data_IF_145287323819
#
_entry.id   IF_145287323819
#
_cell.length_a   1.000
_cell.length_b   1.000
_cell.length_c   1.000
_cell.angle_alpha   90.00
_cell.angle_beta   90.00
_cell.angle_gamma   90.00
#
_symmetry.space_group_name_H-M   'P 1'
#
loop_
_entity.id
_entity.type
_entity.pdbx_description
1 polymer ?
#
# COMPACT_ATOMS: atom_id res chain seq x y z
N UNK A 1 6.84 17.41 11.92
CA UNK A 1 5.82 17.66 10.77
C UNK A 1 5.28 16.70 10.62
N UNK A 2 3.92 16.44 11.23
CA UNK A 2 2.93 15.44 10.85
C UNK A 2 3.14 15.18 9.25
N UNK A 3 3.65 14.09 8.73
CA UNK A 3 3.45 13.65 7.75
C UNK A 3 2.18 13.13 7.18
N UNK A 4 1.37 13.42 6.37
CA UNK A 4 -0.15 13.09 5.83
C UNK A 4 0.60 11.14 5.16
N UNK A 5 -0.68 10.39 6.15
CA UNK A 5 -0.37 9.18 5.42
C UNK A 5 -0.39 9.02 3.97
N UNK A 6 1.20 8.32 3.38
CA UNK A 6 1.21 8.27 1.80
C UNK A 6 0.36 7.30 1.65
N UNK A 7 -0.48 7.79 0.45
CA UNK A 7 -1.32 7.15 -0.33
C UNK A 7 -1.01 6.37 -1.41
N UNK A 8 0.10 6.32 -1.13
CA UNK A 8 0.81 5.58 -2.33
C UNK A 8 1.18 4.04 -1.29
N UNK A 9 2.09 4.53 -0.63
CA UNK A 9 2.13 3.34 0.81
C UNK A 9 1.55 2.65 1.14
N UNK A 10 0.12 3.29 1.52
CA UNK A 10 -1.03 2.62 1.62
C UNK A 10 -1.54 1.84 0.27
N UNK A 11 -1.54 2.02 -0.36
CA UNK A 11 -2.34 1.52 -1.70
C UNK A 11 -1.12 0.32 -1.92
N UNK A 12 -0.10 0.31 -2.24
CA UNK A 12 0.67 -0.98 -1.39
C UNK A 12 0.98 -2.12 -0.74
N UNK A 13 0.59 -1.34 0.33
CA UNK A 13 -0.12 -2.21 1.60
C UNK A 13 -1.54 -3.40 1.37
N UNK A 14 -2.27 -2.77 0.63
CA UNK A 14 -3.79 -3.13 0.46
C UNK A 14 -2.89 -4.54 -0.86
N UNK A 15 -2.79 -3.92 -2.08
CA UNK A 15 -2.05 -4.73 -3.17
C UNK A 15 -1.68 -5.99 -2.58
N UNK A 16 -0.60 -6.24 -1.87
CA UNK A 16 0.14 -6.98 -1.23
C UNK A 16 -0.64 -7.88 -0.75
N UNK A 17 -1.66 -7.60 0.32
CA UNK A 17 -2.10 -8.48 1.35
C UNK A 17 -3.29 -8.72 0.24
N UNK A 18 -3.94 -8.31 -0.35
CA UNK A 18 -5.14 -8.97 -1.31
C UNK A 18 -4.32 -9.76 -2.32
N UNK A 19 -3.22 -9.64 -3.01
CA UNK A 19 -2.26 -10.49 -4.15
C UNK A 19 -1.08 -10.70 -3.15
N UNK A 20 -0.38 -11.89 -2.75
CA UNK A 20 1.09 -11.91 -1.92
C UNK A 20 1.49 -12.07 -3.52
N UNK A 21 1.02 -12.51 -4.61
CA UNK A 21 1.69 -13.29 -5.52
C UNK A 21 2.44 -12.53 -7.35
N UNK A 22 1.32 -10.91 -6.30
CA UNK A 22 1.79 -10.44 -7.43
C UNK A 22 3.18 -9.53 -7.92
N UNK A 23 3.37 -9.76 -9.12
CA UNK A 23 4.65 -9.15 -10.13
C UNK A 23 4.90 -8.06 -9.98
N UNK A 24 6.12 -7.14 -9.65
CA UNK A 24 6.47 -6.09 -9.26
C UNK A 24 6.21 -5.10 -10.54
N UNK A 25 6.06 -5.39 -11.65
CA UNK A 25 5.52 -5.43 -12.67
C UNK A 25 4.18 -4.83 -12.58
N UNK A 26 3.59 -5.58 -12.55
CA UNK A 26 1.70 -6.13 -12.24
C UNK A 26 1.19 -5.09 -11.14
N UNK A 27 2.25 -4.86 -10.16
CA UNK A 27 1.51 -3.60 -8.52
C UNK A 27 1.90 -2.66 -9.60
N UNK A 28 3.22 -2.30 -10.15
CA UNK A 28 3.28 -1.06 -10.63
C UNK A 28 2.58 -0.24 -11.42
N UNK A 29 1.93 -1.24 -12.57
CA UNK A 29 0.59 -0.91 -13.36
C UNK A 29 -0.50 -0.89 -12.95
N UNK A 30 -0.79 -1.47 -11.88
CA UNK A 30 -2.19 -1.29 -11.21
C UNK A 30 -2.19 -0.47 -10.13
N UNK A 31 -1.35 0.02 -9.64
CA UNK A 31 -1.50 1.30 -8.96
C UNK A 31 -1.23 2.61 -10.27
N UNK A 32 -0.50 2.63 -11.04
CA UNK A 32 -0.93 3.42 -12.06
C UNK A 32 0.63 4.11 -11.58
N UNK A 33 1.82 3.80 -11.52
CA UNK A 33 3.35 4.64 -10.77
C UNK A 33 4.50 4.04 -11.40
N UNK A 34 5.33 4.49 -11.23
CA UNK A 34 7.08 3.80 -11.82
C UNK A 34 7.10 2.65 -11.08
N UNK A 35 8.24 1.68 -11.91
CA UNK A 35 9.03 0.59 -10.88
C UNK A 35 9.93 1.37 -10.23
N UNK A 36 10.49 2.66 -10.43
CA UNK A 36 11.06 3.53 -9.70
C UNK A 36 10.50 3.77 -8.09
N UNK A 37 9.17 4.25 -8.63
CA UNK A 37 8.44 4.50 -7.49
C UNK A 37 8.00 3.38 -6.80
N UNK A 38 7.56 2.41 -6.91
CA UNK A 38 7.04 1.36 -6.39
C UNK A 38 8.84 0.45 -5.46
N UNK A 39 9.64 0.53 -6.36
CA UNK A 39 10.66 0.40 -5.31
C UNK A 39 10.95 1.42 -4.27
N UNK A 40 11.25 2.33 -4.30
CA UNK A 40 11.41 2.98 -3.10
C UNK A 40 9.89 2.90 -2.01
N UNK A 41 8.86 2.97 -2.49
CA UNK A 41 7.90 2.39 -1.60
C UNK A 41 7.97 1.24 -1.00
N UNK A 42 8.51 0.09 -1.64
CA UNK A 42 8.87 -1.34 -1.29
C UNK A 42 9.92 -0.66 0.08
N UNK A 43 10.57 -0.02 -0.19
CA UNK A 43 12.55 0.04 0.48
C UNK A 43 11.51 0.60 1.93
N UNK A 44 11.03 1.61 1.81
CA UNK A 44 10.36 2.37 2.83
C UNK A 44 9.72 1.26 3.94
N UNK A 45 8.21 0.19 3.04
CA UNK A 45 8.15 0.24 3.94
C UNK A 45 8.90 -1.35 4.65
N UNK A 46 9.72 -2.06 3.92
CA UNK A 46 10.54 -2.58 4.47
C UNK A 46 11.19 -2.15 5.85
N UNK A 47 11.73 -0.64 5.58
CA UNK A 47 12.72 -0.67 7.04
C UNK A 47 12.33 -0.01 7.75
N UNK A 48 10.30 -0.11 8.00
CA UNK A 48 9.62 0.63 8.63
C UNK A 48 9.17 -0.98 9.56
N UNK A 49 9.40 -2.24 8.92
CA UNK A 49 8.70 -3.69 9.55
C UNK A 49 7.72 -3.65 8.90
N UNK A 50 7.25 -3.16 8.13
CA UNK A 50 5.73 -3.19 7.73
C UNK A 50 5.49 -4.57 6.55
N UNK A 51 6.58 -4.45 5.71
CA UNK A 51 6.18 -5.64 5.09
C UNK A 51 7.56 -6.79 5.19
N UNK A 52 7.92 -7.84 4.58
CA UNK A 52 8.76 -8.66 4.14
C UNK A 52 8.84 -9.68 3.27
N UNK A 53 10.25 -9.71 3.04
CA UNK A 53 10.58 -9.92 1.53
C UNK A 53 10.19 -11.87 1.57
N UNK A 54 9.81 -12.58 1.41
CA UNK A 54 10.07 -14.14 1.23
C UNK A 54 9.95 -14.63 -0.53
N UNK A 55 11.09 -16.17 0.23
CA UNK A 55 11.04 -16.76 -1.34
C UNK A 55 10.45 -17.56 -1.15
N UNK A 56 9.28 -17.93 -2.60
CA UNK A 56 9.04 -18.45 -2.63
C UNK A 56 9.15 -20.33 -2.88
N UNK A 57 9.40 -21.35 -1.85
CA UNK A 57 10.57 -22.36 -2.15
C UNK A 57 9.95 -23.08 -3.21
N UNK A 58 8.77 -23.13 -3.78
CA UNK A 58 8.40 -23.85 -4.90
C UNK A 58 8.72 -23.03 -6.12
N UNK A 59 9.13 -21.80 -6.32
CA UNK A 59 9.38 -20.92 -7.46
C UNK A 59 10.62 -21.46 -8.06
N UNK A 60 10.45 -22.26 -9.04
CA UNK A 60 11.56 -22.55 -9.87
C UNK A 60 12.67 -20.74 -10.35
N UNK A 61 11.93 -20.15 -10.21
CA UNK A 61 12.08 -18.79 -10.74
C UNK A 61 12.40 -17.62 -9.76
N UNK A 62 13.96 -17.70 -9.67
CA UNK A 62 14.63 -17.06 -8.37
C UNK A 62 14.19 -15.57 -8.28
N UNK A 63 13.99 -15.10 -9.52
CA UNK A 63 13.54 -13.43 -9.50
C UNK A 63 12.11 -13.07 -9.17
N UNK A 64 11.03 -14.26 -8.93
CA UNK A 64 9.97 -13.59 -8.47
C UNK A 64 9.60 -13.67 -6.54
N UNK A 65 9.92 -12.78 -6.09
CA UNK A 65 10.11 -12.33 -4.53
C UNK A 65 8.57 -12.30 -3.97
N UNK A 66 7.99 -13.07 -3.07
CA UNK A 66 6.67 -12.67 -2.50
C UNK A 66 6.89 -11.45 -1.78
N UNK A 67 5.95 -10.66 -1.27
CA UNK A 67 5.99 -9.43 -0.05
C UNK A 67 4.97 -10.01 0.46
N UNK A 68 5.05 -10.19 1.83
CA UNK A 68 4.20 -10.40 2.88
C UNK A 68 3.64 -9.51 3.63
N UNK A 69 2.80 -8.53 4.35
CA UNK A 69 2.84 -7.71 5.24
C UNK A 69 2.64 -8.32 6.54
N UNK A 70 4.16 -8.09 7.36
CA UNK A 70 4.23 -8.66 9.07
C UNK A 70 3.03 -7.57 9.94
N UNK A 71 2.52 -8.62 11.24
CA UNK A 71 1.81 -8.23 12.25
C UNK A 71 1.57 -6.55 11.99
N UNK A 72 2.87 -5.76 12.33
CA UNK A 72 2.77 -4.38 12.42
C UNK A 72 2.36 -4.05 11.23
N UNK A 73 2.89 -4.59 9.73
CA UNK A 73 1.95 -4.08 8.74
C UNK A 73 0.80 -3.74 8.85
N UNK A 74 -0.21 -5.11 9.05
CA UNK A 74 -1.43 -5.35 9.22
C UNK A 74 -2.04 -4.15 10.25
N UNK A 75 -1.69 -3.76 11.04
CA UNK A 75 -2.35 -2.70 12.16
C UNK A 75 -2.07 -1.60 12.01
N UNK A 76 -1.35 -1.40 10.94
CA UNK A 76 -0.53 0.00 9.93
C UNK A 76 -1.64 0.18 9.15
N UNK A 77 -1.59 -0.90 8.24
CA UNK A 77 -2.31 -0.65 7.31
C UNK A 77 -4.13 -0.03 7.72
N UNK A 78 -4.22 -0.82 9.15
CA UNK A 78 -5.64 -0.67 9.41
C UNK A 78 -5.96 0.33 9.57
N UNK A 79 -4.63 1.22 10.84
CA UNK A 79 -4.58 2.32 10.88
C UNK A 79 -4.99 3.56 9.64
N UNK A 80 -4.19 3.68 8.53
CA UNK A 80 -4.29 4.11 7.58
C UNK A 80 -5.33 3.83 6.56
N UNK A 81 -6.71 3.11 6.51
CA UNK A 81 -7.47 2.47 6.30
C UNK A 81 -8.73 3.86 7.09
N UNK A 82 -8.42 3.46 8.26
CA UNK A 82 -9.17 4.70 9.06
C UNK A 82 -8.96 6.08 9.28
N UNK A 83 -7.85 6.45 9.05
CA UNK A 83 -7.64 7.75 8.69
C UNK A 83 -8.13 8.21 7.23
N UNK A 84 -7.37 7.41 6.33
CA UNK A 84 -8.10 7.70 4.64
C UNK A 84 -9.77 7.94 4.76
N UNK A 85 -10.29 6.74 5.69
CA UNK A 85 -12.01 7.24 5.46
C UNK A 85 -12.51 8.40 5.67
N UNK A 86 -11.90 8.82 7.06
CA UNK A 86 -12.12 9.83 7.54
C UNK A 86 -11.58 11.04 6.69
N UNK A 87 -10.82 11.41 5.78
CA UNK A 87 -10.76 12.03 4.95
C UNK A 87 -11.25 11.96 3.77
N UNK A 88 -11.98 10.84 3.38
CA UNK A 88 -13.06 10.73 2.55
C UNK A 88 -14.44 11.39 2.68
N UNK A 89 -14.33 10.83 4.11
CA UNK A 89 -16.03 11.31 4.85
C UNK A 89 -15.53 12.88 4.74
N UNK A 90 -14.82 13.59 5.36
CA UNK A 90 -14.91 14.76 5.27
C UNK A 90 -15.31 15.83 4.20
N UNK A 91 -14.45 15.28 2.73
CA UNK A 91 -14.63 15.53 1.48
C UNK A 91 -16.24 15.71 1.51
N UNK A 92 -16.45 14.15 1.34
CA UNK A 92 -18.10 14.00 0.55
C UNK A 92 -19.06 14.97 1.35
N UNK A 93 -18.83 15.53 3.04
CA UNK A 93 -19.90 16.20 3.68
C UNK A 93 -19.40 17.66 2.96
N UNK A 94 -18.13 18.16 2.68
CA UNK A 94 -18.09 19.31 2.46
C UNK A 94 -18.88 19.67 0.83
N UNK A 95 -18.56 18.91 -0.03
CA UNK A 95 -19.19 18.38 -1.07
C UNK A 95 -20.88 18.58 -1.30
N UNK A 96 -21.50 17.49 -0.15
CA UNK A 96 -22.91 17.69 0.26
C UNK A 96 -23.29 19.13 0.16
N UNK A 97 -22.57 20.33 1.33
CA UNK A 97 -22.81 21.06 1.34
C UNK A 97 -22.99 21.77 0.46
N UNK A 98 -22.08 21.98 -1.11
CA UNK A 98 -21.68 22.71 -2.19
C UNK A 98 -23.21 22.25 -2.41
N UNK A 99 -23.58 21.15 -2.95
CA UNK A 99 -25.30 20.77 -3.40
C UNK A 99 -26.06 21.85 -2.86
N UNK A 100 -26.06 22.05 -1.77
CA UNK A 100 -27.11 22.31 -0.41
C UNK A 100 -27.29 24.16 -1.18
N UNK A 101 -26.28 24.47 -1.32
CA UNK A 101 -26.41 25.76 -2.03
C UNK A 101 -26.77 26.59 -3.21
#
# INVERSE_FOLDING_TARGET
MAKKPDADQFNVLRKIQDNPNVTQRKLASDLEISLGKLNYCLRELRGKGLIKMSNFAKNKNKLNYIYLLTPKGIAEKAKLTINFMKLKMKEYEELKKEMEK
#
